data_IF_269180617916
#
_entry.id   IF_269180617916
#
_cell.length_a   1.000
_cell.length_b   1.000
_cell.length_c   1.000
_cell.angle_alpha   90.00
_cell.angle_beta   90.00
_cell.angle_gamma   90.00
#
_symmetry.space_group_name_H-M   'P 1'
#
loop_
_entity.id
_entity.type
_entity.pdbx_description
1 polymer ?
2 non-polymer ?
3 water ?
#
# COMPACT_ATOMS: atom_id res chain seq x y z
N UNK A 1 38.01 -14.91 47.53
CA UNK A 1 38.01 -14.54 46.11
C UNK A 1 37.18 -13.33 45.88
N UNK A 2 37.33 -12.78 44.61
CA UNK A 2 36.73 -11.60 43.92
C UNK A 2 35.24 -11.69 43.99
N UNK A 3 34.60 -10.63 44.40
CA UNK A 3 33.19 -10.76 44.64
C UNK A 3 32.30 -10.45 43.45
N UNK A 4 32.76 -9.73 42.45
CA UNK A 4 31.88 -9.34 41.33
C UNK A 4 31.31 -10.55 40.56
N UNK A 5 30.06 -10.47 40.15
CA UNK A 5 29.46 -11.59 39.35
C UNK A 5 29.98 -11.61 37.86
N UNK A 6 30.28 -12.80 37.29
CA UNK A 6 30.70 -12.79 35.90
C UNK A 6 29.56 -13.09 34.90
N UNK A 7 28.36 -13.38 35.44
CA UNK A 7 27.18 -13.59 34.59
C UNK A 7 26.82 -12.34 33.82
N UNK A 8 26.12 -12.54 32.69
CA UNK A 8 25.64 -11.45 31.85
C UNK A 8 24.75 -10.54 32.72
N UNK A 9 25.06 -9.22 32.81
CA UNK A 9 24.11 -8.37 33.46
C UNK A 9 22.87 -8.34 32.58
N UNK A 10 21.70 -8.56 33.17
CA UNK A 10 20.46 -8.47 32.40
C UNK A 10 19.70 -7.23 32.82
N UNK A 11 20.25 -6.08 32.47
CA UNK A 11 19.58 -4.81 32.65
C UNK A 11 18.41 -4.78 31.66
N UNK A 12 17.21 -5.03 32.18
CA UNK A 12 16.05 -5.24 31.33
C UNK A 12 15.55 -4.01 30.58
N UNK A 13 14.61 -4.30 29.70
CA UNK A 13 13.96 -3.43 28.74
C UNK A 13 13.18 -2.27 29.38
N UNK A 14 13.51 -1.02 29.00
CA UNK A 14 12.64 0.11 29.30
C UNK A 14 11.44 0.10 28.37
N UNK A 15 10.27 0.44 28.90
CA UNK A 15 9.03 0.44 28.11
C UNK A 15 8.40 1.82 28.12
N UNK A 16 8.99 2.76 28.89
CA UNK A 16 8.70 4.21 28.71
C UNK A 16 9.95 5.05 28.37
N UNK A 17 9.65 6.26 27.67
CA UNK A 17 10.70 7.20 27.26
C UNK A 17 11.06 8.19 28.36
N UNK A 18 12.38 8.24 28.69
CA UNK A 18 12.82 9.37 29.55
C UNK A 18 12.88 10.70 28.69
N UNK A 19 12.81 11.93 29.35
CA UNK A 19 12.96 13.20 28.63
C UNK A 19 14.19 13.28 27.72
N UNK A 20 15.33 12.75 28.19
CA UNK A 20 16.63 12.62 27.48
C UNK A 20 16.43 11.96 26.11
N UNK A 21 15.79 10.69 26.30
CA UNK A 21 15.58 9.79 25.25
C UNK A 21 14.62 10.57 24.33
N UNK A 22 13.63 11.28 24.94
CA UNK A 22 12.63 11.96 24.06
C UNK A 22 13.32 13.12 23.36
N UNK A 23 14.24 13.85 24.04
CA UNK A 23 14.91 14.98 23.36
C UNK A 23 15.79 14.42 22.27
N UNK A 24 16.45 13.30 22.62
CA UNK A 24 17.34 12.69 21.57
C UNK A 24 16.54 12.27 20.34
N UNK A 25 15.42 11.59 20.58
CA UNK A 25 14.50 11.24 19.46
C UNK A 25 14.08 12.43 18.65
N UNK A 26 13.94 13.61 19.28
CA UNK A 26 13.38 14.77 18.59
C UNK A 26 14.31 15.26 17.52
N UNK A 27 15.60 14.97 17.68
CA UNK A 27 16.57 15.37 16.70
C UNK A 27 16.20 14.73 15.31
N UNK A 28 15.74 13.49 15.31
CA UNK A 28 15.26 12.84 14.03
C UNK A 28 13.89 13.20 13.69
N UNK A 29 13.02 13.34 14.70
CA UNK A 29 11.62 13.64 14.34
C UNK A 29 11.56 14.96 13.54
N UNK A 30 12.41 15.97 13.91
CA UNK A 30 12.32 17.28 13.26
C UNK A 30 12.29 17.21 11.70
N UNK A 31 13.34 16.61 11.08
CA UNK A 31 13.36 16.62 9.61
C UNK A 31 12.27 15.63 9.09
N UNK A 32 11.92 14.64 9.87
CA UNK A 32 10.89 13.66 9.44
C UNK A 32 9.49 14.32 9.41
N UNK A 33 9.19 15.20 10.37
CA UNK A 33 7.92 15.93 10.35
C UNK A 33 7.89 16.91 9.19
N UNK A 34 9.05 17.58 8.92
CA UNK A 34 9.14 18.46 7.75
C UNK A 34 8.78 17.66 6.45
N UNK A 35 9.38 16.48 6.31
CA UNK A 35 9.15 15.63 5.10
C UNK A 35 7.68 15.18 5.04
N UNK A 36 7.12 14.70 6.16
CA UNK A 36 5.67 14.33 6.20
C UNK A 36 4.76 15.50 5.79
N UNK A 37 5.02 16.69 6.33
CA UNK A 37 4.25 17.86 5.91
C UNK A 37 4.47 18.21 4.44
N UNK A 38 5.68 18.15 3.96
CA UNK A 38 5.91 18.46 2.56
C UNK A 38 5.26 17.45 1.60
N UNK A 39 5.13 16.19 2.02
CA UNK A 39 4.50 15.17 1.18
C UNK A 39 3.01 15.50 1.11
N UNK A 40 2.44 15.95 2.22
CA UNK A 40 0.98 16.23 2.26
C UNK A 40 0.68 17.45 1.36
N UNK A 41 1.56 18.45 1.39
CA UNK A 41 1.28 19.73 0.72
C UNK A 41 1.75 19.73 -0.71
N UNK A 42 3.05 19.83 -0.85
CA UNK A 42 3.61 20.08 -2.14
C UNK A 42 3.57 18.81 -3.01
N UNK A 43 4.02 17.64 -2.48
CA UNK A 43 4.12 16.44 -3.35
C UNK A 43 2.71 16.07 -3.87
N UNK A 44 1.73 16.05 -2.98
CA UNK A 44 0.36 15.79 -3.40
C UNK A 44 -0.03 16.57 -4.61
N UNK A 45 0.21 17.88 -4.57
CA UNK A 45 -0.23 18.81 -5.61
C UNK A 45 0.54 18.56 -6.89
N UNK A 46 1.82 18.23 -6.77
CA UNK A 46 2.63 17.95 -7.94
C UNK A 46 2.09 16.74 -8.71
N UNK A 47 1.69 15.71 -7.98
CA UNK A 47 1.08 14.48 -8.58
C UNK A 47 -0.27 14.87 -9.21
N UNK A 48 -1.01 15.69 -8.48
CA UNK A 48 -2.34 16.06 -8.97
C UNK A 48 -2.24 16.85 -10.28
N UNK A 49 -1.22 17.72 -10.38
CA UNK A 49 -0.92 18.46 -11.60
C UNK A 49 -0.21 17.65 -12.67
N UNK A 50 0.04 16.37 -12.41
CA UNK A 50 0.68 15.56 -13.44
C UNK A 50 2.04 16.16 -13.78
N UNK A 51 2.66 16.82 -12.79
CA UNK A 51 3.98 17.46 -13.00
C UNK A 51 5.03 16.41 -12.64
N UNK A 52 5.34 15.57 -13.62
CA UNK A 52 6.17 14.39 -13.35
C UNK A 52 7.66 14.74 -13.12
N UNK A 53 8.16 15.71 -13.87
CA UNK A 53 9.56 16.14 -13.71
C UNK A 53 9.83 16.66 -12.27
N UNK A 54 8.95 17.55 -11.79
CA UNK A 54 9.11 18.08 -10.44
C UNK A 54 8.75 17.10 -9.34
N UNK A 55 7.84 16.17 -9.64
CA UNK A 55 7.61 15.06 -8.77
C UNK A 55 8.95 14.29 -8.49
N UNK A 56 9.70 13.99 -9.55
CA UNK A 56 10.90 13.20 -9.37
C UNK A 56 11.96 13.99 -8.58
N UNK A 57 12.07 15.28 -8.85
CA UNK A 57 13.03 16.11 -8.11
C UNK A 57 12.61 16.20 -6.65
N UNK A 58 11.31 16.29 -6.41
CA UNK A 58 10.90 16.37 -5.04
C UNK A 58 11.36 15.11 -4.24
N UNK A 59 11.22 13.95 -4.87
CA UNK A 59 11.56 12.68 -4.23
C UNK A 59 13.06 12.68 -3.98
N UNK A 60 13.86 13.10 -4.97
CA UNK A 60 15.32 13.03 -4.81
C UNK A 60 15.89 14.11 -3.90
N UNK A 61 15.21 15.24 -3.86
CA UNK A 61 15.75 16.40 -3.05
C UNK A 61 15.17 16.44 -1.66
N UNK A 62 14.03 17.11 -1.50
CA UNK A 62 13.29 17.11 -0.22
C UNK A 62 13.08 15.75 0.48
N UNK A 63 12.91 14.64 -0.26
CA UNK A 63 12.84 13.35 0.34
C UNK A 63 14.07 12.45 0.25
N UNK A 64 15.24 13.01 -0.13
CA UNK A 64 16.39 12.19 -0.49
C UNK A 64 17.08 11.70 0.73
N UNK A 65 16.84 12.38 1.89
CA UNK A 65 17.41 11.96 3.12
C UNK A 65 16.42 11.22 4.00
N UNK A 66 15.22 10.96 3.54
CA UNK A 66 14.19 10.49 4.44
C UNK A 66 14.49 9.05 4.88
N UNK A 67 15.07 8.23 4.01
CA UNK A 67 15.37 6.85 4.44
C UNK A 67 16.35 6.90 5.60
N UNK A 68 17.39 7.71 5.41
CA UNK A 68 18.47 7.79 6.41
C UNK A 68 17.86 8.28 7.78
N UNK A 69 17.05 9.32 7.71
CA UNK A 69 16.38 9.94 8.91
C UNK A 69 15.48 8.96 9.66
N UNK A 70 14.65 8.25 8.91
CA UNK A 70 13.72 7.29 9.54
C UNK A 70 14.44 6.11 10.09
N UNK A 71 15.49 5.65 9.41
CA UNK A 71 16.25 4.56 9.96
C UNK A 71 16.99 4.97 11.25
N UNK A 72 17.48 6.20 11.28
CA UNK A 72 18.13 6.69 12.52
C UNK A 72 17.13 6.84 13.65
N UNK A 73 15.93 7.40 13.38
CA UNK A 73 14.85 7.41 14.37
C UNK A 73 14.49 6.00 14.89
N UNK A 74 14.16 5.07 13.97
CA UNK A 74 13.82 3.69 14.30
C UNK A 74 14.78 3.00 15.30
N UNK A 75 16.07 3.02 14.97
CA UNK A 75 17.11 2.47 15.83
C UNK A 75 17.16 3.17 17.18
N UNK A 76 16.44 4.27 17.33
CA UNK A 76 16.51 5.00 18.61
C UNK A 76 15.31 4.68 19.50
N UNK A 77 14.29 4.04 18.93
CA UNK A 77 13.08 3.72 19.67
C UNK A 77 13.35 2.68 20.75
N UNK A 78 12.33 2.46 21.57
CA UNK A 78 12.28 1.35 22.55
C UNK A 78 12.47 0.05 21.78
N UNK A 79 13.20 -0.93 22.39
CA UNK A 79 13.61 -2.13 21.64
C UNK A 79 12.40 -2.77 20.96
N UNK A 80 11.30 -2.77 21.70
CA UNK A 80 10.01 -3.35 21.31
C UNK A 80 9.58 -2.89 19.90
N UNK A 81 9.91 -1.66 19.52
CA UNK A 81 9.38 -1.04 18.26
C UNK A 81 10.45 -0.86 17.18
N UNK A 82 11.69 -1.16 17.52
CA UNK A 82 12.80 -0.91 16.60
C UNK A 82 12.68 -1.64 15.26
N UNK A 83 12.36 -2.93 15.25
CA UNK A 83 12.30 -3.71 14.01
C UNK A 83 11.14 -3.29 13.11
N UNK A 84 9.95 -3.17 13.73
CA UNK A 84 8.79 -2.70 13.00
C UNK A 84 9.03 -1.32 12.39
N UNK A 85 9.65 -0.40 13.17
CA UNK A 85 9.92 0.91 12.63
C UNK A 85 10.93 0.87 11.50
N UNK A 86 11.95 0.02 11.60
CA UNK A 86 12.91 -0.13 10.52
C UNK A 86 12.26 -0.69 9.23
N UNK A 87 11.42 -1.67 9.45
CA UNK A 87 10.71 -2.26 8.29
C UNK A 87 9.83 -1.18 7.59
N UNK A 88 9.12 -0.39 8.39
CA UNK A 88 8.33 0.72 7.84
C UNK A 88 9.15 1.81 7.09
N UNK A 89 10.35 2.11 7.60
CA UNK A 89 11.23 3.07 6.91
C UNK A 89 11.55 2.50 5.52
N UNK A 90 11.81 1.21 5.47
CA UNK A 90 12.22 0.57 4.18
C UNK A 90 11.01 0.52 3.21
N UNK A 91 9.83 0.29 3.80
CA UNK A 91 8.56 0.31 2.98
C UNK A 91 8.31 1.65 2.40
N UNK A 92 8.51 2.74 3.18
CA UNK A 92 8.27 4.08 2.62
C UNK A 92 9.23 4.30 1.44
N UNK A 93 10.54 4.00 1.64
CA UNK A 93 11.51 4.17 0.59
C UNK A 93 11.04 3.39 -0.68
N UNK A 94 10.65 2.14 -0.48
CA UNK A 94 10.14 1.32 -1.58
C UNK A 94 9.01 1.95 -2.39
N UNK A 95 8.01 2.47 -1.67
CA UNK A 95 6.94 3.16 -2.38
C UNK A 95 7.43 4.45 -3.09
N UNK A 96 8.36 5.23 -2.51
CA UNK A 96 8.87 6.36 -3.19
C UNK A 96 9.63 5.98 -4.47
N UNK A 97 10.38 4.88 -4.44
CA UNK A 97 11.03 4.38 -5.69
C UNK A 97 9.96 3.95 -6.72
N UNK A 98 8.86 3.38 -6.25
CA UNK A 98 7.77 2.93 -7.19
C UNK A 98 7.08 4.20 -7.71
N UNK A 99 6.89 5.17 -6.81
CA UNK A 99 6.46 6.49 -7.23
C UNK A 99 7.29 7.18 -8.32
N UNK A 100 8.62 7.18 -8.16
CA UNK A 100 9.56 7.78 -9.11
C UNK A 100 9.37 7.07 -10.49
N UNK A 101 9.29 5.76 -10.45
CA UNK A 101 9.07 4.97 -11.65
C UNK A 101 7.70 5.29 -12.28
N UNK A 102 6.69 5.55 -11.48
CA UNK A 102 5.36 5.91 -12.06
C UNK A 102 5.43 7.29 -12.72
N UNK A 103 6.21 8.18 -12.14
CA UNK A 103 6.40 9.49 -12.71
C UNK A 103 7.13 9.40 -14.03
N UNK A 104 8.15 8.53 -14.09
CA UNK A 104 8.87 8.29 -15.31
C UNK A 104 7.89 7.79 -16.39
N UNK A 105 6.91 7.00 -15.94
CA UNK A 105 5.92 6.40 -16.85
C UNK A 105 4.68 7.27 -17.14
N UNK A 106 4.59 8.40 -16.45
CA UNK A 106 3.53 9.38 -16.58
C UNK A 106 2.22 8.68 -16.29
N UNK A 107 2.23 7.82 -15.26
CA UNK A 107 1.04 6.99 -14.91
C UNK A 107 0.47 7.56 -13.62
N UNK A 108 -0.48 8.48 -13.78
CA UNK A 108 -0.95 9.25 -12.61
C UNK A 108 -1.74 8.34 -11.69
N UNK A 109 -2.45 7.33 -12.24
CA UNK A 109 -3.13 6.41 -11.29
C UNK A 109 -2.18 5.62 -10.42
N UNK A 110 -1.13 5.11 -11.05
CA UNK A 110 -0.10 4.40 -10.29
C UNK A 110 0.62 5.35 -9.29
N UNK A 111 0.96 6.56 -9.72
CA UNK A 111 1.59 7.54 -8.83
C UNK A 111 0.75 7.83 -7.61
N UNK A 112 -0.59 7.96 -7.75
CA UNK A 112 -1.42 8.31 -6.61
C UNK A 112 -1.44 7.14 -5.66
N UNK A 113 -1.53 5.89 -6.19
CA UNK A 113 -1.55 4.72 -5.30
C UNK A 113 -0.20 4.63 -4.53
N UNK A 114 0.93 4.86 -5.21
CA UNK A 114 2.16 4.71 -4.46
C UNK A 114 2.29 5.85 -3.46
N UNK A 115 1.87 7.04 -3.83
CA UNK A 115 1.87 8.12 -2.83
C UNK A 115 1.04 7.70 -1.57
N UNK A 116 -0.16 7.18 -1.80
CA UNK A 116 -1.01 6.78 -0.64
C UNK A 116 -0.35 5.69 0.19
N UNK A 117 0.19 4.69 -0.47
CA UNK A 117 0.82 3.57 0.22
C UNK A 117 2.07 4.11 1.02
N UNK A 118 2.88 4.96 0.37
CA UNK A 118 3.99 5.60 1.08
C UNK A 118 3.45 6.36 2.34
N UNK A 119 2.38 7.17 2.19
CA UNK A 119 1.85 7.84 3.38
C UNK A 119 1.29 6.90 4.38
N UNK A 120 0.60 5.80 3.99
CA UNK A 120 0.05 4.87 4.98
C UNK A 120 1.22 4.25 5.83
N UNK A 121 2.26 3.82 5.18
CA UNK A 121 3.37 3.21 5.96
C UNK A 121 4.12 4.31 6.76
N UNK A 122 4.15 5.50 6.18
CA UNK A 122 4.82 6.65 6.96
C UNK A 122 4.02 6.92 8.24
N UNK A 123 2.68 6.97 8.12
CA UNK A 123 1.81 7.20 9.27
C UNK A 123 1.80 6.02 10.22
N UNK A 124 1.96 4.79 9.70
CA UNK A 124 2.18 3.67 10.60
C UNK A 124 3.41 3.85 11.49
N UNK A 125 4.47 4.31 10.89
CA UNK A 125 5.78 4.52 11.55
C UNK A 125 5.61 5.61 12.60
N UNK A 126 4.97 6.70 12.20
CA UNK A 126 4.78 7.86 13.10
C UNK A 126 3.93 7.51 14.34
N UNK A 127 3.05 6.52 14.18
CA UNK A 127 2.16 6.10 15.26
C UNK A 127 2.92 5.30 16.32
N UNK A 128 4.19 4.96 16.01
CA UNK A 128 5.06 4.30 17.03
C UNK A 128 5.74 5.31 17.93
N UNK A 129 5.61 6.59 17.60
CA UNK A 129 6.34 7.63 18.35
C UNK A 129 5.63 7.99 19.68
N UNK A 130 6.40 8.40 20.68
CA UNK A 130 5.67 8.85 21.89
C UNK A 130 4.64 10.00 21.65
N UNK A 131 4.80 10.74 20.55
CA UNK A 131 3.84 11.79 20.09
C UNK A 131 2.38 11.26 19.85
N UNK A 132 2.27 10.01 19.37
CA UNK A 132 0.99 9.38 18.99
C UNK A 132 0.33 8.60 20.13
N UNK A 133 0.96 8.60 21.30
CA UNK A 133 0.39 7.88 22.46
C UNK A 133 -0.22 8.88 23.46
N UNK B 1 -36.12 13.26 -49.64
CA UNK B 1 -34.97 12.42 -49.22
C UNK B 1 -35.26 11.72 -47.91
N UNK B 2 -34.30 10.81 -47.49
CA UNK B 2 -34.30 10.03 -46.20
C UNK B 2 -34.26 10.99 -45.05
N UNK B 3 -35.04 10.69 -44.02
CA UNK B 3 -35.26 11.70 -43.02
C UNK B 3 -34.30 11.52 -41.82
N UNK B 4 -33.67 10.36 -41.73
CA UNK B 4 -32.88 10.00 -40.58
C UNK B 4 -31.68 10.96 -40.57
N UNK B 5 -31.31 11.43 -39.37
CA UNK B 5 -30.18 12.35 -39.26
C UNK B 5 -28.83 11.59 -39.33
N UNK B 6 -27.83 12.15 -40.05
CA UNK B 6 -26.56 11.44 -40.20
C UNK B 6 -25.54 11.96 -39.14
N UNK B 7 -25.92 12.96 -38.38
CA UNK B 7 -25.05 13.53 -37.30
C UNK B 7 -24.78 12.50 -36.17
N UNK B 8 -23.67 12.65 -35.46
CA UNK B 8 -23.32 11.74 -34.35
C UNK B 8 -24.46 11.74 -33.31
N UNK B 9 -25.01 10.55 -33.00
CA UNK B 9 -26.12 10.38 -32.07
C UNK B 9 -25.78 10.86 -30.69
N UNK B 10 -26.84 11.18 -29.94
CA UNK B 10 -26.77 11.46 -28.51
C UNK B 10 -26.28 10.20 -27.75
N UNK B 11 -25.17 10.33 -27.02
CA UNK B 11 -24.74 9.26 -26.10
C UNK B 11 -24.59 9.83 -24.69
N UNK B 12 -25.54 9.54 -23.80
CA UNK B 12 -25.43 10.02 -22.39
C UNK B 12 -24.39 9.25 -21.64
N UNK B 13 -23.56 9.98 -20.89
CA UNK B 13 -22.59 9.33 -20.02
C UNK B 13 -23.23 9.19 -18.62
N UNK B 14 -23.82 8.02 -18.29
CA UNK B 14 -24.49 7.96 -16.99
C UNK B 14 -23.49 8.12 -15.82
N UNK B 15 -24.02 8.48 -14.66
CA UNK B 15 -23.20 8.62 -13.46
C UNK B 15 -23.65 7.58 -12.47
N UNK B 16 -24.60 6.78 -12.90
CA UNK B 16 -25.12 5.75 -12.03
C UNK B 16 -25.32 4.50 -12.89
N UNK B 17 -25.45 3.36 -12.22
CA UNK B 17 -25.62 2.07 -12.88
C UNK B 17 -27.09 1.70 -12.93
N UNK B 18 -27.63 1.55 -14.15
CA UNK B 18 -28.91 0.93 -14.40
C UNK B 18 -29.01 -0.51 -13.86
N UNK B 19 -30.26 -0.96 -13.60
CA UNK B 19 -30.36 -2.34 -13.15
C UNK B 19 -29.77 -3.36 -14.16
N UNK B 20 -29.88 -3.09 -15.47
CA UNK B 20 -29.28 -3.98 -16.47
C UNK B 20 -27.77 -3.96 -16.36
N UNK B 21 -27.20 -2.79 -16.17
CA UNK B 21 -25.73 -2.71 -16.07
C UNK B 21 -25.25 -3.37 -14.78
N UNK B 22 -26.01 -3.21 -13.71
CA UNK B 22 -25.63 -3.81 -12.46
C UNK B 22 -25.62 -5.32 -12.56
N UNK B 23 -26.61 -5.89 -13.25
CA UNK B 23 -26.69 -7.33 -13.29
C UNK B 23 -25.48 -7.81 -14.13
N UNK B 24 -25.11 -7.04 -15.15
CA UNK B 24 -23.94 -7.39 -15.99
C UNK B 24 -22.67 -7.37 -15.15
N UNK B 25 -22.51 -6.32 -14.33
CA UNK B 25 -21.32 -6.24 -13.45
C UNK B 25 -21.27 -7.43 -12.51
N UNK B 26 -22.44 -7.91 -12.09
CA UNK B 26 -22.43 -8.88 -10.99
C UNK B 26 -21.85 -10.20 -11.47
N UNK B 27 -21.94 -10.46 -12.78
CA UNK B 27 -21.30 -11.67 -13.34
C UNK B 27 -19.78 -11.72 -12.93
N UNK B 28 -19.14 -10.55 -12.87
CA UNK B 28 -17.69 -10.48 -12.46
C UNK B 28 -17.53 -10.34 -10.98
N UNK B 29 -18.49 -9.64 -10.36
CA UNK B 29 -18.38 -9.42 -8.93
C UNK B 29 -18.42 -10.78 -8.25
N UNK B 30 -19.21 -11.73 -8.77
CA UNK B 30 -19.33 -12.99 -8.05
C UNK B 30 -17.99 -13.70 -7.66
N UNK B 31 -17.12 -14.03 -8.64
CA UNK B 31 -15.94 -14.79 -8.39
C UNK B 31 -14.93 -13.88 -7.62
N UNK B 32 -15.04 -12.59 -7.89
CA UNK B 32 -14.20 -11.60 -7.16
C UNK B 32 -14.53 -11.59 -5.68
N UNK B 33 -15.80 -11.62 -5.33
CA UNK B 33 -16.22 -11.71 -3.93
C UNK B 33 -15.75 -13.01 -3.26
N UNK B 34 -15.81 -14.12 -3.97
CA UNK B 34 -15.35 -15.36 -3.45
C UNK B 34 -13.86 -15.22 -3.11
N UNK B 35 -13.13 -14.65 -4.05
CA UNK B 35 -11.67 -14.49 -3.85
C UNK B 35 -11.40 -13.60 -2.65
N UNK B 36 -12.10 -12.46 -2.52
CA UNK B 36 -11.88 -11.57 -1.37
C UNK B 36 -12.12 -12.29 -0.01
N UNK B 37 -13.22 -13.02 0.09
CA UNK B 37 -13.49 -13.81 1.28
C UNK B 37 -12.46 -14.91 1.53
N UNK B 38 -12.00 -15.57 0.46
CA UNK B 38 -10.98 -16.64 0.61
C UNK B 38 -9.65 -16.07 1.10
N UNK B 39 -9.33 -14.89 0.64
CA UNK B 39 -8.05 -14.24 1.05
C UNK B 39 -8.19 -13.93 2.54
N UNK B 40 -9.36 -13.45 2.94
CA UNK B 40 -9.60 -13.17 4.37
C UNK B 40 -9.51 -14.38 5.30
N UNK B 41 -10.08 -15.52 4.89
CA UNK B 41 -10.21 -16.66 5.76
C UNK B 41 -8.92 -17.55 5.59
N UNK B 42 -8.90 -18.32 4.52
CA UNK B 42 -7.85 -19.32 4.34
C UNK B 42 -6.51 -18.68 4.08
N UNK B 43 -6.41 -17.69 3.19
CA UNK B 43 -5.05 -17.15 2.91
C UNK B 43 -4.38 -16.53 4.17
N UNK B 44 -5.13 -15.71 4.87
CA UNK B 44 -4.63 -15.13 6.15
C UNK B 44 -4.07 -16.22 7.10
N UNK B 45 -4.80 -17.32 7.23
CA UNK B 45 -4.38 -18.33 8.19
C UNK B 45 -3.21 -19.14 7.71
N UNK B 46 -3.17 -19.42 6.39
CA UNK B 46 -1.97 -20.03 5.81
C UNK B 46 -0.70 -19.23 6.09
N UNK B 47 -0.78 -17.92 5.91
CA UNK B 47 0.40 -17.05 6.22
C UNK B 47 0.76 -17.09 7.69
N UNK B 48 -0.27 -16.99 8.53
CA UNK B 48 -0.07 -16.97 9.99
C UNK B 48 0.62 -18.23 10.46
N UNK B 49 0.29 -19.33 9.84
CA UNK B 49 0.85 -20.64 10.07
C UNK B 49 2.25 -20.83 9.47
N UNK B 50 2.76 -19.87 8.70
CA UNK B 50 4.00 -20.01 7.93
C UNK B 50 3.98 -21.25 7.05
N UNK B 51 2.80 -21.55 6.48
CA UNK B 51 2.66 -22.70 5.58
C UNK B 51 2.90 -22.18 4.16
N UNK B 52 4.20 -22.14 3.81
CA UNK B 52 4.62 -21.41 2.61
C UNK B 52 4.26 -22.17 1.35
N UNK B 53 4.32 -23.48 1.45
CA UNK B 53 3.96 -24.34 0.30
C UNK B 53 2.51 -24.16 -0.10
N UNK B 54 1.63 -24.22 0.89
CA UNK B 54 0.18 -24.03 0.62
C UNK B 54 -0.21 -22.61 0.30
N UNK B 55 0.50 -21.63 0.89
CA UNK B 55 0.33 -20.24 0.47
C UNK B 55 0.53 -20.04 -1.04
N UNK B 56 1.61 -20.60 -1.58
CA UNK B 56 1.95 -20.43 -3.01
C UNK B 56 0.86 -21.11 -3.81
N UNK B 57 0.41 -22.28 -3.38
CA UNK B 57 -0.67 -22.98 -4.17
C UNK B 57 -1.92 -22.12 -4.16
N UNK B 58 -2.23 -21.49 -3.02
CA UNK B 58 -3.45 -20.70 -2.95
C UNK B 58 -3.40 -19.56 -3.98
N UNK B 59 -2.25 -18.93 -4.09
CA UNK B 59 -2.13 -17.80 -4.97
C UNK B 59 -2.31 -18.30 -6.42
N UNK B 60 -1.72 -19.42 -6.77
CA UNK B 60 -1.75 -19.87 -8.16
C UNK B 60 -3.10 -20.49 -8.55
N UNK B 61 -3.80 -21.04 -7.56
CA UNK B 61 -5.08 -21.79 -7.78
C UNK B 61 -6.28 -20.88 -7.56
N UNK B 62 -6.74 -20.80 -6.34
CA UNK B 62 -7.87 -19.95 -5.98
C UNK B 62 -7.69 -18.46 -6.36
N UNK B 63 -6.46 -17.93 -6.44
CA UNK B 63 -6.28 -16.55 -6.95
C UNK B 63 -5.67 -16.46 -8.35
N UNK B 64 -5.61 -17.59 -9.10
CA UNK B 64 -4.96 -17.64 -10.43
C UNK B 64 -5.74 -16.90 -11.49
N UNK B 65 -7.04 -16.77 -11.26
CA UNK B 65 -7.91 -16.02 -12.20
C UNK B 65 -8.27 -14.60 -11.78
N UNK B 66 -7.72 -14.14 -10.65
CA UNK B 66 -8.25 -12.93 -10.07
C UNK B 66 -7.91 -11.73 -10.94
N UNK B 67 -6.69 -11.67 -11.48
CA UNK B 67 -6.34 -10.54 -12.31
C UNK B 67 -7.27 -10.44 -13.55
N UNK B 68 -7.50 -11.59 -14.19
CA UNK B 68 -8.42 -11.66 -15.39
C UNK B 68 -9.82 -11.10 -14.96
N UNK B 69 -10.34 -11.60 -13.85
CA UNK B 69 -11.71 -11.23 -13.37
C UNK B 69 -11.78 -9.76 -13.00
N UNK B 70 -10.76 -9.26 -12.24
CA UNK B 70 -10.75 -7.85 -11.90
C UNK B 70 -10.63 -6.92 -13.09
N UNK B 71 -9.77 -7.26 -14.06
CA UNK B 71 -9.70 -6.45 -15.23
C UNK B 71 -11.05 -6.51 -16.03
N UNK B 72 -11.70 -7.65 -16.08
CA UNK B 72 -12.99 -7.69 -16.86
C UNK B 72 -14.03 -6.82 -16.17
N UNK B 73 -14.07 -6.89 -14.85
CA UNK B 73 -14.91 -5.98 -14.09
C UNK B 73 -14.52 -4.48 -14.28
N UNK B 74 -13.23 -4.16 -14.15
CA UNK B 74 -12.73 -2.78 -14.42
C UNK B 74 -13.19 -2.17 -15.78
N UNK B 75 -13.15 -2.97 -16.85
CA UNK B 75 -13.58 -2.55 -18.21
C UNK B 75 -15.06 -2.26 -18.31
N UNK B 76 -15.81 -2.74 -17.33
CA UNK B 76 -17.25 -2.65 -17.38
C UNK B 76 -17.79 -1.50 -16.51
N UNK B 77 -16.92 -0.92 -15.69
CA UNK B 77 -17.30 0.20 -14.84
C UNK B 77 -17.57 1.44 -15.66
N UNK B 78 -18.12 2.44 -15.00
CA UNK B 78 -18.29 3.74 -15.63
C UNK B 78 -16.92 4.24 -16.10
N UNK B 79 -16.86 4.91 -17.27
CA UNK B 79 -15.57 5.36 -17.85
C UNK B 79 -14.69 6.15 -16.88
N UNK B 80 -15.30 6.96 -16.00
CA UNK B 80 -14.54 7.72 -15.04
C UNK B 80 -13.73 6.83 -14.07
N UNK B 81 -14.16 5.58 -13.85
CA UNK B 81 -13.52 4.69 -12.84
C UNK B 81 -12.66 3.59 -13.43
N UNK B 82 -12.68 3.49 -14.75
CA UNK B 82 -11.99 2.37 -15.42
C UNK B 82 -10.49 2.39 -15.20
N UNK B 83 -9.88 3.55 -15.40
CA UNK B 83 -8.40 3.58 -15.22
C UNK B 83 -7.91 3.26 -13.81
N UNK B 84 -8.57 3.82 -12.81
CA UNK B 84 -8.17 3.48 -11.39
C UNK B 84 -8.42 1.98 -11.09
N UNK B 85 -9.55 1.44 -11.57
CA UNK B 85 -9.88 0.04 -11.29
C UNK B 85 -8.88 -0.87 -11.95
N UNK B 86 -8.54 -0.56 -13.20
CA UNK B 86 -7.50 -1.30 -13.88
C UNK B 86 -6.11 -1.28 -13.15
N UNK B 87 -5.73 -0.08 -12.72
CA UNK B 87 -4.47 0.08 -12.01
C UNK B 87 -4.50 -0.76 -10.74
N UNK B 88 -5.61 -0.70 -10.04
CA UNK B 88 -5.73 -1.45 -8.79
C UNK B 88 -5.66 -2.96 -9.02
N UNK B 89 -6.35 -3.45 -10.06
CA UNK B 89 -6.25 -4.88 -10.37
C UNK B 89 -4.83 -5.29 -10.60
N UNK B 90 -4.11 -4.46 -11.33
CA UNK B 90 -2.68 -4.70 -11.59
C UNK B 90 -1.81 -4.60 -10.30
N UNK B 91 -2.17 -3.67 -9.40
CA UNK B 91 -1.53 -3.56 -8.06
C UNK B 91 -1.70 -4.79 -7.26
N UNK B 92 -2.95 -5.31 -7.22
CA UNK B 92 -3.19 -6.48 -6.46
C UNK B 92 -2.33 -7.63 -6.98
N UNK B 93 -2.31 -7.80 -8.29
CA UNK B 93 -1.52 -8.89 -8.89
C UNK B 93 -0.01 -8.73 -8.46
N UNK B 94 0.49 -7.51 -8.62
CA UNK B 94 1.90 -7.13 -8.18
C UNK B 94 2.22 -7.58 -6.77
N UNK B 95 1.31 -7.27 -5.83
CA UNK B 95 1.47 -7.69 -4.45
C UNK B 95 1.39 -9.20 -4.28
N UNK B 96 0.50 -9.89 -5.03
CA UNK B 96 0.47 -11.32 -4.94
C UNK B 96 1.72 -11.95 -5.45
N UNK B 97 2.29 -11.43 -6.52
CA UNK B 97 3.57 -11.99 -7.00
C UNK B 97 4.70 -11.77 -5.93
N UNK B 98 4.67 -10.65 -5.28
CA UNK B 98 5.68 -10.41 -4.21
C UNK B 98 5.41 -11.33 -3.01
N UNK B 99 4.12 -11.56 -2.68
CA UNK B 99 3.77 -12.56 -1.65
C UNK B 99 4.29 -13.96 -2.04
N UNK B 100 4.07 -14.38 -3.31
CA UNK B 100 4.60 -15.64 -3.82
C UNK B 100 6.11 -15.73 -3.59
N UNK B 101 6.84 -14.66 -3.89
CA UNK B 101 8.30 -14.65 -3.70
C UNK B 101 8.69 -14.69 -2.22
N UNK B 102 7.95 -13.96 -1.37
CA UNK B 102 8.21 -13.95 0.08
C UNK B 102 8.02 -15.34 0.70
N UNK B 103 6.95 -16.05 0.23
CA UNK B 103 6.74 -17.40 0.65
C UNK B 103 7.87 -18.34 0.22
N UNK B 104 8.35 -18.20 -1.02
CA UNK B 104 9.53 -18.96 -1.48
C UNK B 104 10.73 -18.71 -0.55
N UNK B 105 10.88 -17.47 -0.08
CA UNK B 105 12.03 -17.13 0.74
C UNK B 105 11.74 -17.24 2.24
N UNK B 106 10.59 -17.80 2.59
CA UNK B 106 10.17 -18.07 3.97
C UNK B 106 10.29 -16.78 4.78
N UNK B 107 9.92 -15.67 4.11
CA UNK B 107 10.04 -14.33 4.70
C UNK B 107 8.66 -13.90 5.20
N UNK B 108 8.35 -14.28 6.45
CA UNK B 108 7.06 -13.94 7.03
C UNK B 108 6.77 -12.44 7.11
N UNK B 109 7.82 -11.62 7.30
CA UNK B 109 7.63 -10.19 7.37
C UNK B 109 7.08 -9.62 6.08
N UNK B 110 7.68 -10.00 4.95
CA UNK B 110 7.24 -9.46 3.67
C UNK B 110 5.91 -10.12 3.27
N UNK B 111 5.76 -11.38 3.66
CA UNK B 111 4.48 -12.14 3.30
C UNK B 111 3.29 -11.39 3.94
N UNK B 112 3.42 -10.98 5.21
CA UNK B 112 2.33 -10.28 5.91
C UNK B 112 2.07 -8.88 5.27
N UNK B 113 3.14 -8.16 5.00
CA UNK B 113 3.00 -6.88 4.33
C UNK B 113 2.36 -7.01 2.92
N UNK B 114 2.84 -7.96 2.14
CA UNK B 114 2.28 -8.01 0.80
C UNK B 114 0.80 -8.44 0.83
N UNK B 115 0.43 -9.36 1.74
CA UNK B 115 -1.01 -9.69 1.94
C UNK B 115 -1.85 -8.44 2.33
N UNK B 116 -1.35 -7.68 3.29
CA UNK B 116 -2.08 -6.50 3.76
C UNK B 116 -2.24 -5.47 2.67
N UNK B 117 -1.19 -5.26 1.90
CA UNK B 117 -1.20 -4.24 0.89
C UNK B 117 -2.06 -4.72 -0.25
N UNK B 118 -1.95 -5.97 -0.61
CA UNK B 118 -2.89 -6.46 -1.67
C UNK B 118 -4.37 -6.28 -1.21
N UNK B 119 -4.67 -6.62 0.05
CA UNK B 119 -6.05 -6.41 0.56
C UNK B 119 -6.48 -4.98 0.51
N UNK B 120 -5.60 -4.07 0.88
CA UNK B 120 -5.98 -2.69 0.81
C UNK B 120 -6.26 -2.20 -0.61
N UNK B 121 -5.43 -2.62 -1.57
CA UNK B 121 -5.70 -2.20 -2.97
C UNK B 121 -6.99 -2.91 -3.46
N UNK B 122 -7.18 -4.12 -2.98
CA UNK B 122 -8.43 -4.91 -3.38
C UNK B 122 -9.66 -4.18 -2.83
N UNK B 123 -9.60 -3.77 -1.56
CA UNK B 123 -10.71 -3.03 -0.98
C UNK B 123 -10.96 -1.67 -1.65
N UNK B 124 -9.89 -0.93 -2.03
CA UNK B 124 -10.05 0.31 -2.77
C UNK B 124 -10.81 0.05 -4.09
N UNK B 125 -10.43 -1.02 -4.75
CA UNK B 125 -11.15 -1.48 -5.99
C UNK B 125 -12.61 -1.77 -5.70
N UNK B 126 -12.88 -2.60 -4.69
CA UNK B 126 -14.26 -2.99 -4.34
C UNK B 126 -15.14 -1.79 -3.95
N UNK B 127 -14.47 -0.74 -3.40
CA UNK B 127 -15.13 0.51 -3.02
C UNK B 127 -15.68 1.31 -4.22
N UNK B 128 -15.19 0.98 -5.43
CA UNK B 128 -15.66 1.65 -6.64
C UNK B 128 -16.96 1.05 -7.16
N UNK B 129 -17.43 -0.03 -6.55
CA UNK B 129 -18.61 -0.74 -7.10
C UNK B 129 -19.87 -0.10 -6.58
N UNK B 130 -21.00 -0.22 -7.29
CA UNK B 130 -22.25 0.32 -6.79
C UNK B 130 -22.66 -0.28 -5.41
N UNK B 131 -22.26 -1.53 -5.10
CA UNK B 131 -22.55 -2.08 -3.73
C UNK B 131 -21.90 -1.38 -2.50
N UNK B 132 -20.90 -0.54 -2.74
CA UNK B 132 -20.24 0.23 -1.69
C UNK B 132 -20.50 1.75 -1.74
N UNK B 133 -21.36 2.20 -2.67
CA UNK B 133 -21.52 3.63 -3.02
C UNK B 133 -22.80 3.91 -3.80
#
# INVERSE_FOLDING_TARGET
GPLGSCSSPQVEIPTTYSPEKIAQLQVYVNPIAVARDGMEKRLQGLIADQNWVDTQTYIHGPLGQLRRDMLGLASSLLPKDQDKAKTLAKEVFGHLERLDAAAKDRNGSQAKIQYQEALADFDSFLNLLPQAS
GPLGSCSSPQVEIPTTYSPEKIAQLQVYVNPIAVARDGMEKRLQGLIADQNWVDTQTYIHGPLGQLRRDMLGLASSLLPKDQDKAKTLAKEVFGHLERLDAAAKDRNGSQAKIQYQEALADFDSFLNLLPQAS
#
